data_IF_199310056147
#
_entry.id   IF_199310056147
#
_cell.length_a   1.000
_cell.length_b   1.000
_cell.length_c   1.000
_cell.angle_alpha   90.00
_cell.angle_beta   90.00
_cell.angle_gamma   90.00
#
_symmetry.space_group_name_H-M   'P 1'
#
loop_
_entity.id
_entity.type
_entity.pdbx_description
1 polymer ?
#
# COMPACT_ATOMS: atom_id res chain seq x y z
N UNK A 1 20.60 27.07 -27.08
CA UNK A 1 20.47 25.86 -26.75
C UNK A 1 19.44 25.92 -25.25
N UNK A 2 18.41 25.64 -25.19
CA UNK A 2 17.73 25.38 -23.70
C UNK A 2 18.57 24.62 -22.93
N UNK A 3 18.77 24.48 -22.19
CA UNK A 3 19.58 23.78 -20.74
C UNK A 3 18.55 22.74 -20.64
N UNK A 4 19.25 21.66 -21.27
CA UNK A 4 18.36 20.15 -20.42
C UNK A 4 18.02 20.40 -19.12
N UNK A 5 16.67 19.93 -19.13
CA UNK A 5 16.40 19.32 -17.44
C UNK A 5 16.84 17.82 -16.89
N UNK A 6 17.62 18.20 -15.91
CA UNK A 6 18.19 16.93 -15.17
C UNK A 6 17.22 16.20 -14.54
N UNK A 7 17.03 14.77 -15.16
CA UNK A 7 16.16 13.93 -13.97
C UNK A 7 16.47 13.01 -12.79
N UNK A 8 16.88 13.21 -11.56
CA UNK A 8 17.54 11.92 -11.12
C UNK A 8 16.37 10.86 -10.55
N UNK A 9 16.81 9.79 -10.51
CA UNK A 9 15.68 8.75 -10.62
C UNK A 9 16.24 7.51 -9.49
N UNK A 10 15.91 7.94 -7.98
CA UNK A 10 16.48 7.59 -6.95
C UNK A 10 15.89 5.75 -7.23
N UNK A 11 16.76 5.22 -6.85
CA UNK A 11 15.87 3.82 -7.37
C UNK A 11 15.05 3.07 -8.82
N UNK A 12 15.66 2.37 -9.04
CA UNK A 12 15.34 1.53 -10.64
C UNK A 12 13.30 1.93 -10.60
N UNK A 13 12.88 2.60 -11.82
CA UNK A 13 11.77 1.98 -12.06
C UNK A 13 11.43 1.47 -13.60
N UNK A 14 10.32 0.53 -14.25
CA UNK A 14 10.27 0.21 -14.59
C UNK A 14 10.15 0.67 -16.39
N UNK A 15 11.01 0.40 -17.28
CA UNK A 15 12.40 0.99 -18.56
C UNK A 15 10.51 1.46 -19.36
N UNK A 16 9.17 1.38 -19.03
CA UNK A 16 8.09 2.00 -20.02
C UNK A 16 8.33 3.19 -19.34
N UNK A 17 8.20 3.49 -18.50
CA UNK A 17 8.90 4.83 -17.74
C UNK A 17 9.89 6.23 -18.57
N UNK A 18 11.30 5.26 -18.47
CA UNK A 18 12.75 5.76 -18.58
C UNK A 18 12.15 6.07 -20.41
N UNK A 19 11.72 4.86 -20.68
CA UNK A 19 11.76 5.21 -22.04
C UNK A 19 10.66 6.81 -23.27
N UNK A 20 10.24 7.03 -22.02
CA UNK A 20 9.69 8.38 -22.10
C UNK A 20 10.24 9.85 -22.16
N UNK A 21 11.51 9.09 -21.42
CA UNK A 21 12.88 10.68 -21.68
C UNK A 21 14.11 10.01 -21.94
N UNK A 22 14.21 9.01 -22.45
CA UNK A 22 15.52 8.16 -23.25
C UNK A 22 15.86 9.19 -24.60
N UNK A 23 14.75 9.17 -25.56
CA UNK A 23 15.08 10.11 -26.67
C UNK A 23 14.95 11.47 -26.36
N UNK A 24 14.08 12.50 -25.80
CA UNK A 24 13.83 13.44 -25.41
C UNK A 24 14.77 14.15 -25.22
N UNK A 25 14.91 15.00 -26.17
CA UNK A 25 16.21 16.03 -26.24
C UNK A 25 16.34 17.27 -25.72
N UNK A 26 15.16 17.44 -24.26
CA UNK A 26 14.95 18.55 -23.16
C UNK A 26 15.18 17.84 -22.21
N UNK A 27 15.58 16.64 -22.02
CA UNK A 27 15.63 15.98 -20.94
C UNK A 27 17.40 14.93 -20.56
N UNK A 28 17.77 15.04 -19.59
CA UNK A 28 18.98 13.89 -19.44
C UNK A 28 18.43 13.58 -18.15
N UNK A 29 19.00 12.29 -18.05
CA UNK A 29 18.73 11.60 -16.92
C UNK A 29 19.68 10.48 -16.21
N UNK A 30 19.23 10.70 -15.16
CA UNK A 30 20.37 9.19 -14.19
C UNK A 30 20.05 8.63 -13.22
N UNK A 31 19.93 7.30 -13.00
CA UNK A 31 19.81 6.43 -12.06
C UNK A 31 20.25 5.80 -10.78
N UNK A 32 19.77 6.07 -9.92
CA UNK A 32 20.92 5.58 -8.90
C UNK A 32 20.44 4.50 -8.14
N UNK A 33 21.01 3.34 -8.38
CA UNK A 33 20.63 1.99 -8.48
C UNK A 33 21.15 1.47 -6.40
N UNK A 34 22.30 1.57 -6.32
CA UNK A 34 22.85 1.53 -5.10
C UNK A 34 22.49 3.07 -3.84
N UNK A 35 21.51 2.94 -3.30
CA UNK A 35 21.56 3.86 -2.24
C UNK A 35 22.68 4.04 -1.34
N UNK A 36 23.67 5.40 -1.95
CA UNK A 36 24.15 5.44 -0.81
C UNK A 36 23.84 6.80 -0.49
N UNK A 37 23.72 7.28 0.88
CA UNK A 37 23.46 8.79 1.04
C UNK A 37 24.83 9.77 0.11
N UNK A 38 25.67 9.64 0.04
CA UNK A 38 26.90 10.26 -0.67
C UNK A 38 26.55 11.02 -1.92
N UNK A 39 26.12 9.72 -2.61
CA UNK A 39 25.87 9.56 -4.07
C UNK A 39 24.06 10.61 -4.37
N UNK A 40 23.63 10.33 -3.31
CA UNK A 40 22.10 10.94 -3.52
C UNK A 40 22.44 12.32 -3.05
N UNK A 41 23.30 13.11 -2.63
CA UNK A 41 23.42 14.27 -1.95
C UNK A 41 24.85 14.97 -2.74
N UNK A 42 25.06 14.53 -3.84
CA UNK A 42 26.13 14.85 -4.73
C UNK A 42 25.21 15.06 -5.71
N UNK A 43 24.23 14.05 -6.43
CA UNK A 43 23.41 14.04 -7.29
C UNK A 43 22.54 15.13 -7.51
N UNK A 44 21.86 14.97 -6.10
CA UNK A 44 20.61 15.99 -6.39
C UNK A 44 21.04 17.37 -6.30
N UNK A 45 22.23 17.78 -5.64
CA UNK A 45 22.59 19.12 -6.22
C UNK A 45 22.04 20.24 -7.24
N UNK A 46 22.11 19.22 -8.50
CA UNK A 46 22.07 19.86 -10.08
C UNK A 46 21.02 19.54 -10.75
N UNK A 47 20.33 18.68 -9.90
CA UNK A 47 18.62 17.79 -10.69
C UNK A 47 17.74 18.70 -10.62
N UNK A 48 16.77 18.91 -11.57
CA UNK A 48 15.58 19.49 -11.95
C UNK A 48 14.69 18.86 -11.55
N UNK A 49 14.27 18.01 -11.59
CA UNK A 49 13.11 16.42 -11.14
C UNK A 49 13.69 15.34 -10.75
N UNK A 50 12.67 14.92 -9.97
CA UNK A 50 13.31 13.71 -8.77
C UNK A 50 12.14 12.89 -9.34
N UNK A 51 12.63 11.69 -9.42
CA UNK A 51 11.85 10.44 -8.92
C UNK A 51 12.07 9.44 -7.62
N UNK A 52 11.55 9.34 -6.91
CA UNK A 52 11.44 8.12 -5.50
C UNK A 52 10.56 7.34 -5.23
N UNK A 53 11.12 6.11 -5.03
CA UNK A 53 10.39 5.19 -4.34
C UNK A 53 10.40 5.29 -2.71
N UNK A 54 11.36 4.50 -2.32
CA UNK A 54 10.58 4.13 -0.98
C UNK A 54 11.68 4.64 -0.25
N UNK A 55 12.91 4.89 -0.74
CA UNK A 55 13.98 6.05 0.06
C UNK A 55 13.92 7.18 1.02
N UNK A 56 14.35 7.44 1.65
CA UNK A 56 14.16 8.46 2.75
C UNK A 56 14.59 9.95 2.30
N UNK A 57 14.07 10.88 1.54
CA UNK A 57 14.27 12.25 1.58
C UNK A 57 13.70 13.37 2.67
N UNK A 58 15.15 12.99 3.48
CA UNK A 58 15.12 14.12 4.39
C UNK A 58 15.28 15.41 3.76
N UNK A 59 15.06 16.53 5.04
CA UNK A 59 14.81 18.19 5.26
C UNK A 59 16.25 18.14 4.58
N UNK A 60 17.10 17.52 5.07
CA UNK A 60 18.77 17.71 4.60
C UNK A 60 19.25 18.02 3.54
N UNK A 61 18.34 16.63 3.15
CA UNK A 61 18.91 16.34 1.29
C UNK A 61 17.65 17.40 0.22
N UNK A 62 16.78 17.77 0.57
CA UNK A 62 15.70 18.93 0.08
C UNK A 62 16.48 20.31 0.00
N UNK A 63 16.74 20.54 1.87
CA UNK A 63 17.81 21.63 1.56
C UNK A 63 19.16 22.01 0.37
N UNK A 64 19.68 21.11 0.26
CA UNK A 64 20.62 21.29 -0.26
C UNK A 64 20.43 20.88 -1.76
N UNK A 65 19.68 20.58 -1.94
CA UNK A 65 19.09 20.84 -3.93
C UNK A 65 19.35 21.90 -4.05
N UNK A 66 19.79 22.78 -5.35
CA UNK A 66 19.70 24.14 -5.76
C UNK A 66 18.75 24.19 -6.89
N UNK A 67 18.63 23.08 -7.74
CA UNK A 67 17.48 23.55 -8.99
C UNK A 67 16.52 22.80 -9.05
N UNK A 68 16.27 21.29 -8.24
CA UNK A 68 15.22 21.18 -8.28
C UNK A 68 13.51 21.14 -7.88
N UNK A 69 12.68 21.46 -9.00
CA UNK A 69 11.36 22.22 -8.73
C UNK A 69 10.41 20.91 -8.59
N UNK A 70 10.43 19.76 -8.86
CA UNK A 70 9.35 18.72 -8.73
C UNK A 70 10.14 17.30 -8.21
N UNK A 71 9.48 16.65 -7.38
CA UNK A 71 9.33 15.59 -6.83
C UNK A 71 8.15 14.54 -7.13
N UNK A 72 8.41 13.20 -8.11
CA UNK A 72 7.30 12.48 -8.27
C UNK A 72 7.70 11.55 -7.51
N UNK A 73 6.86 10.88 -6.87
CA UNK A 73 6.72 9.79 -5.65
C UNK A 73 6.53 8.52 -6.94
N UNK A 74 7.20 7.43 -6.76
CA UNK A 74 6.96 6.41 -7.45
C UNK A 74 5.75 5.54 -6.78
N UNK A 75 4.74 5.79 -6.11
CA UNK A 75 3.53 5.67 -5.42
C UNK A 75 2.57 6.27 -4.89
N UNK A 76 1.69 6.25 -4.02
CA UNK A 76 1.29 6.80 -3.47
C UNK A 76 1.55 7.44 -1.94
N UNK A 77 2.00 6.63 -1.26
CA UNK A 77 2.14 7.36 -0.09
C UNK A 77 3.31 7.77 -0.09
N UNK A 78 3.57 9.17 0.81
CA UNK A 78 4.88 10.05 0.63
C UNK A 78 5.47 10.29 1.99
N UNK A 79 5.16 9.35 3.10
CA UNK A 79 5.44 9.40 4.28
C UNK A 79 7.14 9.43 4.71
N UNK A 80 7.90 8.96 3.33
CA UNK A 80 9.33 8.85 3.43
C UNK A 80 9.89 10.34 2.76
N UNK A 81 9.00 11.63 2.45
CA UNK A 81 9.15 13.21 1.92
C UNK A 81 8.88 13.63 2.88
N UNK A 82 9.69 14.66 3.12
CA UNK A 82 9.84 15.81 4.24
C UNK A 82 9.27 17.24 3.36
N UNK A 83 8.01 17.26 4.13
CA UNK A 83 6.89 18.00 3.16
C UNK A 83 7.10 19.61 3.21
N UNK A 84 7.74 19.97 4.55
CA UNK A 84 7.97 21.02 5.23
C UNK A 84 8.88 22.15 4.58
N UNK A 85 10.22 21.10 4.46
CA UNK A 85 11.06 21.30 3.35
C UNK A 85 10.83 21.76 1.83
N UNK A 86 9.93 20.80 1.44
CA UNK A 86 9.65 21.06 0.31
C UNK A 86 8.98 21.81 -0.43
N UNK A 87 7.47 22.40 0.83
CA UNK A 87 7.32 23.51 0.84
C UNK A 87 7.90 24.87 0.52
N UNK A 88 8.44 24.97 1.72
CA UNK A 88 9.36 25.85 1.78
C UNK A 88 10.27 26.50 0.50
N UNK A 89 11.16 25.63 -0.11
CA UNK A 89 11.46 25.38 -1.06
C UNK A 89 10.48 25.58 -2.32
N UNK A 90 9.17 25.78 -2.53
CA UNK A 90 8.10 25.78 -3.61
C UNK A 90 8.74 24.39 -4.24
N UNK A 91 9.13 23.44 -4.28
CA UNK A 91 8.76 22.17 -4.52
C UNK A 91 7.81 21.27 -4.91
N UNK A 92 7.12 21.40 -6.27
CA UNK A 92 6.05 20.10 -6.09
C UNK A 92 6.41 19.09 -5.82
N UNK A 93 5.50 18.49 -5.11
CA UNK A 93 5.10 16.89 -5.03
C UNK A 93 3.90 16.59 -6.28
N UNK A 94 4.46 15.08 -6.54
CA UNK A 94 3.59 14.79 -7.29
C UNK A 94 3.94 13.25 -6.67
N UNK A 95 2.35 12.42 -7.43
CA UNK A 95 2.37 10.86 -6.65
C UNK A 95 1.78 10.29 -7.94
N UNK A 96 2.24 8.70 -7.79
CA UNK A 96 1.42 7.92 -8.72
C UNK A 96 0.15 7.29 -8.42
N UNK A 97 -0.93 7.82 -8.58
CA UNK A 97 -2.46 8.20 -7.65
C UNK A 97 -2.99 7.50 -8.18
N UNK A 98 -3.27 6.62 -9.32
CA UNK A 98 -4.19 5.66 -9.87
C UNK A 98 -3.66 4.28 -10.30
N UNK A 99 -2.21 4.49 -10.48
CA UNK A 99 -2.06 3.39 -11.24
C UNK A 99 -1.40 2.08 -10.12
N UNK A 100 -1.64 1.80 -9.15
CA UNK A 100 -1.46 0.91 -7.94
C UNK A 100 -2.91 0.36 -7.81
N UNK A 101 -3.89 0.90 -7.74
CA UNK A 101 -5.27 0.72 -7.47
C UNK A 101 -5.85 -0.86 -7.45
N UNK A 102 -5.72 -1.11 -8.45
CA UNK A 102 -6.02 -2.67 -9.68
C UNK A 102 -5.18 -3.50 -8.36
N UNK A 103 -3.77 -3.41 -8.52
CA UNK A 103 -3.03 -4.56 -8.36
C UNK A 103 -2.76 -4.64 -6.75
N UNK A 104 -3.24 -3.50 -6.04
CA UNK A 104 -3.25 -3.53 -4.25
C UNK A 104 -5.04 -4.28 -3.86
N UNK A 105 -6.00 -4.10 -4.81
CA UNK A 105 -7.04 -4.60 -4.42
C UNK A 105 -7.26 -6.02 -4.66
N UNK A 106 -6.62 -6.41 -5.43
CA UNK A 106 -6.07 -8.16 -6.64
C UNK A 106 -5.40 -8.52 -5.00
N UNK A 107 -4.67 -7.84 -4.51
CA UNK A 107 -3.50 -8.61 -3.64
C UNK A 107 -4.65 -8.62 -2.15
N UNK A 108 -4.85 -7.54 -1.77
CA UNK A 108 -5.81 -7.69 -0.65
C UNK A 108 -6.81 -9.20 -0.75
N UNK A 109 -7.80 -9.32 -1.89
CA UNK A 109 -8.26 -10.38 -2.37
C UNK A 109 -7.81 -11.83 -2.27
N UNK A 110 -6.37 -11.93 -2.84
CA UNK A 110 -5.40 -12.67 -2.70
C UNK A 110 -5.42 -13.04 -1.41
N UNK A 111 -4.74 -11.85 -0.67
CA UNK A 111 -4.35 -12.39 0.80
C UNK A 111 -6.00 -12.69 1.97
N UNK A 112 -6.80 -12.80 1.78
CA UNK A 112 -8.41 -12.94 1.89
C UNK A 112 -8.57 -14.20 1.65
N UNK A 113 -8.25 -14.57 0.76
CA UNK A 113 -8.64 -15.91 0.08
C UNK A 113 -7.54 -16.91 0.15
N UNK A 114 -6.37 -17.01 0.16
CA UNK A 114 -5.27 -17.83 1.09
C UNK A 114 -5.35 -17.80 2.78
N UNK A 115 -6.09 -17.24 3.20
CA UNK A 115 -5.86 -17.21 4.68
C UNK A 115 -7.55 -17.58 5.07
N UNK A 116 -8.58 -17.28 4.09
CA UNK A 116 -10.10 -18.42 4.39
C UNK A 116 -9.89 -19.60 3.85
N UNK A 117 -9.03 -20.11 2.62
CA UNK A 117 -8.57 -20.73 2.50
C UNK A 117 -8.01 -22.24 2.58
N UNK A 118 -7.32 -21.16 3.85
CA UNK A 118 -6.01 -21.98 4.69
C UNK A 118 -4.93 -22.62 3.59
N UNK A 119 -4.53 -21.77 2.34
CA UNK A 119 -3.61 -22.37 1.43
C UNK A 119 -2.94 -23.26 1.60
N UNK A 120 -1.74 -22.81 2.83
CA UNK A 120 -0.44 -23.52 3.06
C UNK A 120 -0.76 -24.54 3.95
N UNK A 121 -1.49 -24.91 4.22
CA UNK A 121 -1.97 -26.01 5.54
C UNK A 121 -2.50 -27.03 4.25
N UNK A 122 -3.44 -26.90 3.38
CA UNK A 122 -3.97 -27.86 2.55
C UNK A 122 -3.08 -28.06 1.46
N UNK A 123 -2.43 -27.07 1.09
CA UNK A 123 -1.09 -27.84 -0.11
C UNK A 123 -0.17 -28.54 0.79
N UNK A 124 0.64 -28.13 1.76
CA UNK A 124 1.29 -29.00 2.63
C UNK A 124 0.81 -30.59 2.84
N UNK A 125 -0.45 -30.41 2.94
CA UNK A 125 -0.99 -31.73 3.56
C UNK A 125 -1.17 -33.02 2.07
N UNK A 126 -1.22 -32.44 0.86
CA UNK A 126 -0.72 -33.01 -0.41
C UNK A 126 0.56 -33.09 -0.67
N UNK A 127 1.13 -31.93 -0.29
CA UNK A 127 3.06 -32.40 -0.88
C UNK A 127 3.87 -33.40 0.26
N UNK A 128 2.95 -33.59 1.57
CA UNK A 128 3.59 -34.90 2.58
C UNK A 128 2.74 -35.90 2.41
N UNK A 129 1.88 -36.09 1.66
CA UNK A 129 1.29 -37.97 0.98
C UNK A 129 -0.16 -37.85 2.05
N UNK A 130 -0.43 -36.66 3.11
CA UNK A 130 -1.52 -36.50 4.08
C UNK A 130 -2.59 -36.75 3.23
N UNK A 131 -2.99 -36.65 2.08
CA UNK A 131 -4.47 -36.71 1.24
C UNK A 131 -5.32 -37.39 1.87
N UNK A 132 -5.01 -38.58 2.21
CA UNK A 132 -6.34 -39.82 2.71
C UNK A 132 -6.66 -38.86 4.13
N UNK A 133 -6.11 -38.39 4.80
CA UNK A 133 -6.80 -37.84 5.92
C UNK A 133 -7.17 -36.14 6.12
N UNK A 134 -7.58 -35.59 4.66
CA UNK A 134 -8.12 -34.39 4.50
C UNK A 134 -9.33 -34.09 5.29
N UNK A 135 -10.48 -35.25 5.43
CA UNK A 135 -11.42 -34.99 6.72
C UNK A 135 -11.28 -34.52 7.74
N UNK A 136 -9.90 -34.32 8.61
CA UNK A 136 -9.33 -34.19 9.35
C UNK A 136 -8.98 -32.98 9.76
N UNK A 137 -8.49 -32.28 8.49
CA UNK A 137 -8.21 -31.03 7.91
C UNK A 137 -8.86 -30.02 8.76
N UNK A 138 -8.87 -28.85 9.08
CA UNK A 138 -9.47 -27.70 10.06
C UNK A 138 -10.36 -27.26 8.64
N UNK A 139 -12.26 -26.95 8.84
CA UNK A 139 -12.67 -26.51 7.64
C UNK A 139 -11.79 -24.97 7.34
N UNK A 140 -12.44 -24.77 6.29
CA UNK A 140 -12.38 -23.15 5.14
C UNK A 140 -13.11 -22.49 5.64
N UNK A 141 -13.27 -21.38 5.05
CA UNK A 141 -14.59 -20.14 5.19
C UNK A 141 -14.55 -19.89 3.54
N UNK A 142 -16.20 -19.75 3.24
CA UNK A 142 -16.61 -19.09 1.99
C UNK A 142 -16.61 -17.57 2.83
N UNK A 143 -16.10 -16.87 0.98
CA UNK A 143 -16.45 -15.44 1.37
C UNK A 143 -17.70 -14.79 0.99
N UNK A 144 -18.67 -15.71 0.50
CA UNK A 144 -20.20 -16.11 -0.31
C UNK A 144 -20.87 -15.30 1.38
N UNK A 145 -21.48 -13.88 0.99
CA UNK A 145 -22.56 -13.29 2.06
C UNK A 145 -21.75 -12.93 3.08
N UNK A 146 -20.53 -12.87 3.25
CA UNK A 146 -19.67 -12.22 4.77
C UNK A 146 -19.38 -10.85 4.17
N UNK A 147 -19.40 -10.76 5.62
CA UNK A 147 -19.71 -9.22 5.59
C UNK A 147 -18.24 -8.63 5.80
N UNK A 148 -17.58 -7.71 4.70
CA UNK A 148 -16.08 -7.04 4.85
C UNK A 148 -16.07 -5.67 4.90
N UNK A 149 -15.38 -4.97 5.51
CA UNK A 149 -15.48 -3.74 6.49
C UNK A 149 -13.91 -3.37 5.66
N UNK A 150 -14.20 -2.30 4.76
CA UNK A 150 -13.44 -1.45 3.97
C UNK A 150 -13.33 -0.49 4.78
N UNK A 151 -12.10 0.26 5.82
CA UNK A 151 -11.65 1.28 6.06
C UNK A 151 -11.03 2.16 5.86
N UNK A 152 -11.18 3.18 5.00
CA UNK A 152 -10.68 3.97 3.70
C UNK A 152 -11.43 3.65 2.53
N UNK A 153 -11.32 4.95 1.86
CA UNK A 153 -12.42 4.81 0.56
C UNK A 153 -12.03 5.42 -0.27
N UNK A 154 -10.46 5.79 -0.48
CA UNK A 154 -10.00 6.38 -1.50
C UNK A 154 -9.63 5.15 -2.40
N UNK A 155 -8.75 5.36 -3.75
CA UNK A 155 -8.53 4.67 -4.65
C UNK A 155 -9.00 3.01 -4.87
N UNK A 156 -7.87 2.68 -4.17
CA UNK A 156 -7.54 1.15 -3.77
C UNK A 156 -9.25 0.77 -3.21
N UNK A 157 -9.19 1.33 -1.86
CA UNK A 157 -10.81 0.87 -1.28
C UNK A 157 -12.01 0.73 -2.64
N UNK A 158 -12.31 1.80 -3.72
CA UNK A 158 -13.16 1.95 -4.75
C UNK A 158 -12.13 0.86 -5.47
N UNK A 159 -11.82 0.43 -5.81
CA UNK A 159 -10.85 -0.76 -6.36
C UNK A 159 -11.30 -1.90 -5.99
N UNK A 160 -11.20 -2.41 -4.40
CA UNK A 160 -11.85 -3.40 -3.56
C UNK A 160 -13.17 -3.64 -3.87
N UNK A 161 -14.33 -2.91 -3.57
CA UNK A 161 -15.24 -2.87 -3.78
C UNK A 161 -15.61 -3.84 -4.48
N UNK A 162 -15.69 -3.32 -5.83
CA UNK A 162 -15.94 -4.36 -6.55
C UNK A 162 -15.58 -5.64 -7.19
N UNK A 163 -14.18 -5.62 -6.46
CA UNK A 163 -13.64 -7.18 -5.69
C UNK A 163 -14.79 -8.29 -5.08
N UNK A 164 -15.10 -7.59 -3.89
CA UNK A 164 -15.57 -8.42 -3.01
C UNK A 164 -17.04 -7.92 -3.45
N UNK A 165 -17.82 -7.41 -4.08
CA UNK A 165 -19.47 -7.67 -5.30
C UNK A 165 -19.28 -8.54 -6.20
N UNK A 166 -17.73 -8.84 -6.67
CA UNK A 166 -18.00 -10.29 -7.20
C UNK A 166 -17.73 -11.33 -7.01
N UNK A 167 -17.43 -11.64 -5.37
CA UNK A 167 -17.59 -12.64 -4.72
C UNK A 167 -19.22 -12.44 -3.78
N UNK A 168 -20.03 -11.53 -4.22
CA UNK A 168 -21.43 -11.64 -3.28
C UNK A 168 -21.42 -11.24 -1.63
N UNK A 169 -19.88 -10.74 -1.54
CA UNK A 169 -20.20 -10.26 -0.44
C UNK A 169 -20.93 -8.76 0.15
N UNK A 170 -21.63 -8.94 1.14
CA UNK A 170 -21.86 -7.62 2.11
C UNK A 170 -20.80 -6.81 2.34
N UNK A 171 -20.81 -5.21 1.99
CA UNK A 171 -19.83 -4.52 1.89
C UNK A 171 -20.06 -3.52 2.81
N UNK A 172 -19.47 -3.02 3.69
CA UNK A 172 -19.40 -1.94 4.41
C UNK A 172 -18.16 -0.91 4.52
N UNK A 173 -18.50 0.69 4.19
CA UNK A 173 -16.80 1.51 4.52
C UNK A 173 -17.04 2.30 5.37
N UNK A 174 -16.31 2.31 5.90
CA UNK A 174 -15.74 3.52 7.46
C UNK A 174 -14.41 4.37 6.47
N UNK A 175 -15.32 5.69 6.04
CA UNK A 175 -14.56 6.65 6.01
C UNK A 175 -14.81 8.10 5.67
N UNK A 176 -14.36 8.93 6.75
CA UNK A 176 -15.34 9.84 7.50
C UNK A 176 -15.32 11.15 6.31
N UNK A 177 -14.39 11.31 5.35
CA UNK A 177 -14.46 12.25 4.18
C UNK A 177 -15.21 11.70 2.93
N UNK A 178 -16.20 10.51 2.65
CA UNK A 178 -16.36 10.06 1.47
C UNK A 178 -18.07 10.02 2.04
N UNK A 179 -19.19 11.16 1.30
CA UNK A 179 -19.93 10.92 1.20
C UNK A 179 -20.98 9.24 1.50
N UNK A 180 -21.98 9.26 1.96
CA UNK A 180 -23.07 8.17 1.80
C UNK A 180 -23.14 7.78 0.54
N UNK A 181 -23.60 8.67 -0.64
CA UNK A 181 -23.83 8.59 -1.55
C UNK A 181 -22.99 8.07 -2.97
N UNK A 182 -21.58 8.33 -2.40
CA UNK A 182 -20.69 8.17 -3.44
C UNK A 182 -20.25 6.30 -3.18
N UNK A 183 -20.34 5.91 -1.72
CA UNK A 183 -20.24 4.68 -1.26
C UNK A 183 -21.60 3.70 -1.74
N UNK A 184 -22.70 4.25 -1.32
CA UNK A 184 -23.79 3.60 -1.76
C UNK A 184 -23.72 3.10 -3.84
N UNK A 185 -24.07 4.35 -3.96
CA UNK A 185 -23.61 4.39 -5.40
C UNK A 185 -22.89 3.16 -6.34
N UNK A 186 -21.35 2.98 -5.58
CA UNK A 186 -20.89 1.39 -5.33
C UNK A 186 -20.78 0.42 -5.15
N UNK A 187 -22.38 0.39 -4.46
CA UNK A 187 -23.03 -1.05 -3.84
C UNK A 187 -22.08 -1.41 -2.37
N UNK A 188 -21.71 -0.27 -1.46
CA UNK A 188 -21.54 -0.27 0.05
C UNK A 188 -22.56 0.22 0.54
N UNK A 189 -22.31 -0.11 1.98
CA UNK A 189 -22.99 0.20 2.92
C UNK A 189 -22.11 1.41 4.60
N UNK A 190 -22.14 2.87 4.05
CA UNK A 190 -21.58 3.46 4.55
C UNK A 190 -21.59 3.06 6.65
N UNK A 191 -20.97 2.95 6.87
CA UNK A 191 -20.55 3.18 8.54
C UNK A 191 -19.87 4.17 9.37
N UNK A 192 -20.15 4.50 9.96
CA UNK A 192 -20.28 6.14 10.90
C UNK A 192 -18.98 5.76 12.10
N UNK A 193 -19.06 4.61 12.99
CA UNK A 193 -18.33 4.37 14.04
C UNK A 193 -17.08 2.97 13.75
N UNK A 194 -16.12 3.14 13.31
CA UNK A 194 -15.05 2.23 13.05
C UNK A 194 -15.46 0.88 14.17
N UNK A 195 -15.32 1.12 15.97
CA UNK A 195 -15.00 0.46 16.30
C UNK A 195 -16.13 -0.38 16.85
N UNK A 196 -17.60 0.04 16.67
CA UNK A 196 -18.75 -0.58 16.28
C UNK A 196 -19.23 -1.29 15.35
N UNK A 197 -18.68 -0.95 14.01
CA UNK A 197 -18.85 -1.74 13.23
C UNK A 197 -17.85 -3.10 13.18
N UNK A 198 -16.50 -3.03 13.09
CA UNK A 198 -15.85 -4.28 13.54
C UNK A 198 -16.27 -5.16 14.22
N UNK A 199 -17.35 -5.28 15.23
CA UNK A 199 -17.79 -6.35 16.19
C UNK A 199 -18.63 -7.43 14.49
N UNK A 200 -18.94 -6.75 13.97
CA UNK A 200 -20.08 -7.91 13.26
C UNK A 200 -19.40 -8.01 11.29
N UNK A 201 -18.05 -7.92 11.64
CA UNK A 201 -17.65 -8.20 10.56
C UNK A 201 -17.02 -9.79 9.98
N UNK A 202 -16.58 -10.10 9.15
CA UNK A 202 -15.87 -11.65 8.67
C UNK A 202 -14.74 -10.89 8.65
N UNK A 203 -14.21 -9.75 7.81
CA UNK A 203 -13.47 -9.53 7.13
C UNK A 203 -13.37 -7.95 7.39
N UNK A 204 -11.73 -7.62 7.20
CA UNK A 204 -11.66 -5.70 7.44
C UNK A 204 -10.38 -5.67 7.06
N UNK A 205 -10.35 -4.94 5.66
CA UNK A 205 -9.22 -4.67 4.98
C UNK A 205 -8.73 -2.84 5.26
N UNK A 206 -7.74 -2.58 5.81
CA UNK A 206 -6.58 -1.17 6.16
C UNK A 206 -6.40 -0.16 4.80
N UNK A 207 -7.01 0.82 4.68
CA UNK A 207 -6.74 1.48 3.44
C UNK A 207 -6.19 3.30 3.68
N UNK A 208 -6.83 3.29 5.08
CA UNK A 208 -6.43 4.53 5.62
C UNK A 208 -4.80 4.95 5.49
N UNK A 209 -4.69 6.45 5.52
CA UNK A 209 -2.91 7.03 5.86
C UNK A 209 -2.60 6.41 7.29
N UNK A 210 -1.59 6.47 7.97
CA UNK A 210 -1.05 5.92 9.09
C UNK A 210 -0.99 8.05 9.43
N UNK A 211 -1.01 7.79 10.97
CA UNK A 211 -0.95 9.29 11.27
C UNK A 211 -2.02 8.92 12.86
N UNK A 212 -1.59 10.13 13.74
CA UNK A 212 -1.93 9.99 14.94
C UNK A 212 -3.53 9.15 15.13
N UNK A 213 -4.22 9.73 14.27
CA UNK A 213 -5.89 9.06 14.80
C UNK A 213 -5.57 7.61 14.16
N UNK A 214 -4.90 7.09 13.34
CA UNK A 214 -4.72 5.86 12.72
C UNK A 214 -3.93 4.66 13.13
N UNK A 215 -2.57 5.46 14.01
CA UNK A 215 -1.98 4.55 14.76
C UNK A 215 -2.39 3.54 15.96
N UNK A 216 -2.29 2.28 15.23
CA UNK A 216 -2.30 1.52 16.26
C UNK A 216 -3.74 1.51 16.83
N UNK A 217 -5.01 1.51 15.84
CA UNK A 217 -5.86 1.89 15.73
C UNK A 217 -6.80 0.48 16.15
N UNK A 218 -6.02 -0.46 15.20
CA UNK A 218 -6.26 -1.99 15.75
C UNK A 218 -4.98 -2.67 17.21
N UNK A 219 -5.89 -2.20 17.65
CA UNK A 219 -5.03 -2.74 19.57
C UNK A 219 -5.90 -4.07 19.52
N UNK A 220 -5.51 -4.55 20.99
CA UNK A 220 -5.94 -5.97 21.43
C UNK A 220 -7.20 -6.07 22.21
N UNK A 221 -7.44 -4.70 22.36
CA UNK A 221 -9.22 -4.26 23.19
C UNK A 221 -10.17 -4.33 21.86
N UNK A 222 -9.72 -3.58 20.72
CA UNK A 222 -10.84 -3.55 19.45
C UNK A 222 -10.65 -5.23 19.02
N UNK A 223 -9.79 -6.02 18.90
CA UNK A 223 -8.96 -7.20 18.29
C UNK A 223 -10.30 -8.55 19.17
N UNK A 224 -10.50 -7.90 20.55
CA UNK A 224 -11.48 -8.77 21.52
C UNK A 224 -12.94 -8.95 21.22
N UNK A 225 -13.18 -7.57 20.49
CA UNK A 225 -14.45 -7.01 19.85
C UNK A 225 -15.08 -8.03 19.02
N UNK A 226 -13.95 -8.06 18.08
CA UNK A 226 -14.40 -9.40 16.88
C UNK A 226 -14.89 -10.37 16.85
N UNK A 227 -15.31 -10.84 15.69
CA UNK A 227 -15.67 -12.00 15.87
C UNK A 227 -14.55 -13.50 15.54
N UNK A 228 -14.82 -14.28 16.22
CA UNK A 228 -13.10 -15.27 15.85
C UNK A 228 -13.03 -15.73 14.66
N UNK A 229 -13.96 -15.41 13.81
CA UNK A 229 -13.61 -15.92 12.23
C UNK A 229 -13.38 -14.56 11.16
N UNK A 230 -13.02 -13.52 11.92
CA UNK A 230 -12.64 -12.75 11.66
C UNK A 230 -11.24 -12.10 10.70
N UNK A 231 -11.28 -12.00 9.54
CA UNK A 231 -9.36 -11.66 8.72
C UNK A 231 -9.04 -10.55 8.97
N UNK A 232 -7.95 -9.73 9.26
CA UNK A 232 -7.25 -8.92 9.27
C UNK A 232 -6.96 -8.64 7.91
N UNK A 233 -6.68 -7.76 6.57
CA UNK A 233 -5.87 -7.90 5.78
C UNK A 233 -5.15 -6.00 6.22
N UNK A 234 -3.95 -5.78 6.25
CA UNK A 234 -3.44 -4.46 6.12
C UNK A 234 -2.36 -4.90 4.58
N UNK A 235 -2.62 -3.88 3.98
CA UNK A 235 -1.51 -3.74 2.40
C UNK A 235 -2.05 -1.87 1.86
N UNK A 236 -1.73 -1.85 3.56
CA UNK A 236 -1.89 0.15 3.07
C UNK A 236 -0.59 0.57 4.18
N UNK A 237 -0.62 0.67 5.56
CA UNK A 237 0.35 1.16 5.82
C UNK A 237 0.80 0.24 7.35
N UNK A 238 2.61 0.22 7.82
CA UNK A 238 2.73 -0.21 8.71
C UNK A 238 2.30 0.49 10.66
N UNK A 239 2.00 -0.16 11.68
CA UNK A 239 1.83 0.99 12.90
C UNK A 239 0.18 1.24 12.82
N UNK A 240 -0.67 0.88 12.07
CA UNK A 240 -2.15 0.90 11.97
C UNK A 240 -2.68 -0.15 12.91
N UNK A 241 -1.74 -1.42 13.05
CA UNK A 241 -1.97 -2.40 13.83
C UNK A 241 -1.04 -2.41 15.02
N UNK A 242 -1.34 -2.92 15.94
CA UNK A 242 -0.35 -2.97 16.64
C UNK A 242 0.14 -4.46 16.62
N UNK A 243 1.46 -4.83 16.42
CA UNK A 243 1.33 -5.95 15.43
C UNK A 243 2.36 -7.33 17.05
N UNK A 244 2.22 -6.74 18.25
CA UNK A 244 2.25 -7.27 19.46
C UNK A 244 0.59 -8.23 19.67
N UNK A 245 -0.30 -6.81 19.85
CA UNK A 245 -1.33 -7.17 19.83
C UNK A 245 -2.05 -8.30 19.06
N UNK A 246 -1.51 -8.32 17.46
CA UNK A 246 -2.54 -8.81 16.76
C UNK A 246 -1.13 -10.53 17.34
N UNK A 247 -0.61 -10.83 16.76
CA UNK A 247 0.03 -11.98 17.31
C UNK A 247 -0.69 -12.21 18.88
N UNK A 248 -0.57 -11.61 19.89
CA UNK A 248 -1.78 -12.38 20.98
C UNK A 248 -2.87 -12.83 20.66
N UNK A 249 -3.55 -12.02 19.69
CA UNK A 249 -5.04 -12.17 19.86
C UNK A 249 -5.36 -13.19 18.37
N UNK A 250 -3.94 -13.75 18.09
CA UNK A 250 -4.05 -14.63 17.03
C UNK A 250 -3.69 -15.62 17.62
N UNK A 251 -2.90 -15.90 18.72
CA UNK A 251 -2.28 -17.19 19.43
C UNK A 251 -3.40 -17.81 20.18
N UNK A 252 -4.90 -16.44 20.85
CA UNK A 252 -5.53 -16.63 21.81
C UNK A 252 -6.72 -16.90 20.96
N UNK A 253 -6.66 -16.77 19.72
CA UNK A 253 -7.76 -17.55 18.43
C UNK A 253 -8.75 -16.57 18.55
N UNK A 254 -9.13 -15.38 19.21
CA UNK A 254 -9.97 -14.19 19.15
C UNK A 254 -10.31 -13.35 17.74
N UNK A 255 -9.55 -14.03 16.66
CA UNK A 255 -9.76 -13.60 15.68
C UNK A 255 -9.04 -15.30 14.68
N UNK A 256 -9.88 -15.19 13.20
CA UNK A 256 -9.53 -16.57 11.96
C UNK A 256 -7.75 -16.13 11.81
N UNK A 257 -7.22 -15.28 11.43
CA UNK A 257 -6.22 -14.98 10.80
C UNK A 257 -5.90 -13.31 10.52
N UNK A 258 -4.58 -13.45 10.13
CA UNK A 258 -4.66 -11.86 9.11
C UNK A 258 -3.32 -12.06 7.75
N UNK A 259 -3.62 -11.00 6.95
CA UNK A 259 -2.92 -10.54 6.14
C UNK A 259 -2.04 -9.11 6.12
N UNK A 260 -0.44 -9.28 6.26
CA UNK A 260 -0.14 -8.27 6.28
C UNK A 260 1.32 -8.08 5.06
N UNK A 261 1.19 -6.81 4.47
CA UNK A 261 1.86 -6.69 3.58
C UNK A 261 2.45 -5.52 3.84
N UNK A 262 2.78 -4.89 4.80
CA UNK A 262 3.37 -3.75 5.36
C UNK A 262 3.59 -4.47 6.86
N UNK A 263 4.64 -3.48 7.56
CA UNK A 263 5.14 -3.47 8.82
C UNK A 263 5.31 -2.41 9.61
N UNK A 264 4.99 -2.24 10.66
CA UNK A 264 5.62 -1.01 12.00
C UNK A 264 7.10 -0.86 11.14
N UNK A 265 7.94 -1.32 11.31
CA UNK A 265 9.65 -1.70 11.30
C UNK A 265 9.90 -2.17 9.52
N UNK A 266 10.43 -1.44 8.49
CA UNK A 266 10.36 -2.56 7.17
C UNK A 266 11.87 -1.83 6.73
N UNK A 267 12.41 -3.16 6.87
CA UNK A 267 12.08 -4.26 6.94
C UNK A 267 12.18 -5.12 8.38
N UNK A 268 10.81 -5.91 8.85
CA UNK A 268 10.63 -5.99 9.94
C UNK A 268 11.83 -6.79 10.80
N UNK A 269 12.11 -6.60 12.41
CA UNK A 269 12.98 -7.17 12.46
C UNK A 269 12.80 -9.05 13.04
N UNK A 270 14.17 -9.42 13.27
CA UNK A 270 14.15 -11.05 13.06
C UNK A 270 12.82 -11.63 14.28
N UNK A 271 13.31 -10.98 15.47
CA UNK A 271 12.19 -10.63 17.08
C UNK A 271 10.70 -10.62 16.74
N UNK A 272 9.92 -10.20 15.67
CA UNK A 272 8.80 -9.69 15.02
C UNK A 272 8.06 -10.96 15.24
N UNK A 273 7.36 -11.15 16.47
CA UNK A 273 6.37 -12.52 16.52
C UNK A 273 5.75 -12.84 15.64
N UNK A 274 5.12 -12.02 14.81
CA UNK A 274 4.14 -12.12 13.74
C UNK A 274 5.09 -12.81 12.09
N UNK A 275 6.32 -13.20 12.23
CA UNK A 275 7.20 -14.04 11.37
C UNK A 275 6.89 -15.44 11.78
N UNK A 276 6.89 -15.81 13.15
CA UNK A 276 6.31 -17.00 13.13
C UNK A 276 4.84 -17.60 13.18
N UNK A 277 4.18 -16.58 13.53
CA UNK A 277 2.39 -17.07 13.43
C UNK A 277 1.97 -17.36 12.28
N UNK A 278 1.65 -18.97 11.85
CA UNK A 278 1.03 -19.78 11.38
C UNK A 278 -0.72 -18.99 10.64
N UNK A 279 -0.65 -18.12 11.57
CA UNK A 279 -2.43 -17.92 10.88
C UNK A 279 -1.91 -16.61 10.33
N UNK A 280 -1.05 -16.27 10.08
CA UNK A 280 -0.53 -14.83 9.27
C UNK A 280 -0.07 -15.04 8.10
N UNK A 281 -0.81 -14.59 6.70
CA UNK A 281 -0.15 -14.35 5.81
C UNK A 281 0.90 -12.96 5.27
N UNK A 282 2.38 -12.93 5.25
CA UNK A 282 3.31 -12.12 4.93
C UNK A 282 3.70 -11.89 3.59
N UNK A 283 4.00 -10.86 3.16
CA UNK A 283 4.56 -10.51 1.93
C UNK A 283 5.24 -9.05 2.26
N UNK A 284 6.42 -9.13 0.93
CA UNK A 284 7.23 -7.66 2.07
C UNK A 284 7.10 -6.57 1.21
N UNK A 285 5.91 -5.83 0.92
CA UNK A 285 5.38 -4.38 0.80
C UNK A 285 5.07 -4.68 -1.02
N UNK A 286 4.79 -5.66 -1.50
CA UNK A 286 5.04 -6.14 -3.12
C UNK A 286 3.43 -5.99 -3.32
N UNK A 287 2.56 -5.12 -2.57
CA UNK A 287 1.09 -5.12 -3.26
C UNK A 287 0.58 -4.85 -4.36
N UNK A 288 1.69 -3.63 -5.03
CA UNK A 288 1.56 -3.30 -6.57
C UNK A 288 2.74 -3.76 -7.41
N UNK A 289 3.60 -4.99 -6.56
CA UNK A 289 4.62 -5.26 -7.82
C UNK A 289 3.90 -6.25 -8.63
N UNK A 290 3.14 -6.02 -9.78
CA UNK A 290 2.51 -6.69 -11.01
C UNK A 290 2.91 -5.86 -12.40
N UNK A 291 3.64 -6.74 -13.41
CA UNK A 291 4.32 -6.03 -14.77
C UNK A 291 3.38 -5.12 -14.55
N UNK A 292 2.07 -5.36 -14.79
CA UNK A 292 0.87 -3.72 -14.96
C UNK A 292 1.38 -3.12 -14.13
N UNK A 293 1.24 -3.20 -13.27
CA UNK A 293 0.97 -1.79 -12.39
C UNK A 293 2.86 -1.19 -12.47
N UNK A 294 3.40 -1.99 -12.43
CA UNK A 294 4.79 -1.54 -12.50
C UNK A 294 5.02 -0.74 -14.04
N UNK A 295 4.74 -0.89 -14.59
CA UNK A 295 4.30 -0.14 -16.22
C UNK A 295 3.41 1.18 -15.96
N UNK A 296 2.56 0.91 -15.67
CA UNK A 296 1.43 2.40 -15.15
C UNK A 296 2.47 3.03 -14.51
N UNK A 297 3.03 2.89 -13.10
CA UNK A 297 4.06 3.46 -12.17
C UNK A 297 5.10 4.20 -12.58
N UNK A 298 5.90 3.17 -13.71
CA UNK A 298 6.75 4.01 -13.92
C UNK A 298 6.61 4.79 -15.44
N UNK A 299 5.61 5.12 -16.08
CA UNK A 299 5.35 6.05 -17.01
C UNK A 299 4.51 7.00 -15.80
N UNK A 300 3.69 7.04 -15.52
CA UNK A 300 3.10 7.92 -14.41
C UNK A 300 4.16 8.99 -13.76
N UNK A 301 5.02 8.19 -12.76
CA UNK A 301 6.40 9.11 -12.49
C UNK A 301 6.77 9.97 -13.41
N UNK A 302 7.09 9.28 -14.32
CA UNK A 302 8.26 9.89 -15.35
C UNK A 302 6.82 11.03 -16.40
N UNK A 303 6.06 10.84 -16.63
CA UNK A 303 5.10 11.77 -16.95
C UNK A 303 4.92 13.00 -16.27
N UNK A 304 4.43 12.97 -14.64
CA UNK A 304 4.29 14.01 -14.32
C UNK A 304 5.60 14.51 -13.76
N UNK A 305 6.64 14.68 -13.90
CA UNK A 305 8.06 15.31 -13.85
C UNK A 305 7.78 16.29 -15.52
N UNK A 306 7.56 15.39 -16.70
CA UNK A 306 7.63 15.79 -18.24
C UNK A 306 6.39 17.07 -18.13
N UNK A 307 4.92 16.41 -17.66
CA UNK A 307 3.91 17.83 -17.71
C UNK A 307 3.94 19.03 -16.37
N UNK A 308 4.98 18.56 -15.15
CA UNK A 308 5.41 19.82 -14.61
C UNK A 308 6.29 20.92 -15.72
N UNK A 309 7.01 20.41 -16.08
CA UNK A 309 8.01 21.40 -17.48
C UNK A 309 7.32 21.86 -17.99
N UNK A 310 6.13 21.28 -18.79
CA UNK A 310 5.44 21.24 -20.08
C UNK A 310 4.18 22.33 -19.20
N UNK A 311 3.90 22.81 -18.33
CA UNK A 311 3.08 23.57 -17.63
C UNK A 311 1.68 22.82 -17.95
N UNK A 312 1.45 21.24 -17.92
CA UNK A 312 0.26 20.86 -18.05
C UNK A 312 0.05 19.99 -17.08
N UNK A 313 1.00 19.63 -15.77
CA UNK A 313 0.52 19.08 -14.51
C UNK A 313 -0.85 19.90 -13.80
N UNK A 314 -1.65 18.90 -13.55
CA UNK A 314 -3.32 19.25 -12.81
C UNK A 314 -2.87 19.16 -11.53
N UNK A 315 -2.92 20.34 -11.14
CA UNK A 315 -2.42 20.60 -9.40
C UNK A 315 -3.29 19.67 -8.69
N UNK A 316 -4.40 19.74 -9.09
CA UNK A 316 -5.58 18.52 -8.21
C UNK A 316 -5.54 16.94 -8.09
N UNK A 317 -4.81 16.57 -8.65
CA UNK A 317 -4.26 15.20 -8.36
C UNK A 317 -3.51 15.12 -7.13
#
# INVERSE_FOLDING_TARGET
>A
MSDKKKILIIQPIHKAGIDLIKNNPNYDYEIIENIDDKDIKQKILECDGLSIRTTNLSSELINISKKLKIISRHGVGYDNIDLKSSKEKNITLAITATANAVAVAEHVMFMLLNISKRKNMYDEAVKTGNFSNRNKLPKTIELWKKNILIAGFGRIGQSLIRRCKGFEMNVFVYDPFVSKDIIEKLGGKKVEDLTEAVKSMDAISLHMPLNEKTKNIINYDLLKTMRKNCIIINAARGGMINENDLDKALNESLIFGAGLDVFETEPPKEDNPLLKNNKVFLSPHTAAFTEECMIRMGKETIQNIIDFFEKKLDKSK
#
